data_IF_078087333543
#
_entry.id   IF_078087333543
#
_cell.length_a   1.000
_cell.length_b   1.000
_cell.length_c   1.000
_cell.angle_alpha   90.00
_cell.angle_beta   90.00
_cell.angle_gamma   90.00
#
_symmetry.space_group_name_H-M   'P 1'
#
loop_
_entity.id
_entity.type
_entity.pdbx_description
1 polymer ?
#
# COMPACT_ATOMS: atom_id res chain seq x y z
N UNK A 1 4.97 0.94 11.88
CA UNK A 1 4.80 1.08 10.49
C UNK A 1 6.61 1.45 10.13
N UNK A 2 7.46 0.54 9.98
CA UNK A 2 8.15 0.40 8.80
C UNK A 2 8.04 0.54 8.00
N UNK A 3 7.82 1.49 6.84
CA UNK A 3 7.55 1.49 5.36
C UNK A 3 9.45 0.91 5.08
N UNK A 4 9.39 -0.49 4.55
CA UNK A 4 10.82 -0.72 4.31
C UNK A 4 11.29 0.57 3.25
N UNK A 5 12.70 0.38 3.22
CA UNK A 5 12.68 1.47 2.48
C UNK A 5 12.74 1.92 1.33
N UNK A 6 13.98 2.46 0.61
CA UNK A 6 13.75 3.16 -1.12
C UNK A 6 13.70 1.30 -1.43
N UNK A 7 14.24 0.55 -1.46
CA UNK A 7 14.17 -0.78 -2.06
C UNK A 7 12.67 -0.92 -2.58
N UNK A 8 12.17 -1.29 -1.47
CA UNK A 8 11.05 -1.76 -1.55
C UNK A 8 9.81 -1.41 -1.74
N UNK A 9 10.11 0.79 -1.54
CA UNK A 9 9.28 1.23 -2.39
C UNK A 9 9.33 1.59 -4.49
N UNK A 10 10.99 1.09 -4.51
CA UNK A 10 10.99 0.96 -5.76
C UNK A 10 9.95 -0.13 -6.16
N UNK A 11 10.67 -1.71 -5.82
CA UNK A 11 9.73 -3.05 -5.92
C UNK A 11 8.25 -2.83 -6.29
N UNK A 12 7.64 -1.77 -5.08
CA UNK A 12 5.89 -1.63 -5.29
C UNK A 12 5.71 -1.15 -6.58
N UNK A 13 6.55 0.00 -6.58
CA UNK A 13 6.28 0.87 -7.81
C UNK A 13 6.40 -0.08 -9.49
N UNK A 14 8.00 -0.33 -9.39
CA UNK A 14 8.01 -1.90 -10.60
C UNK A 14 6.72 -2.64 -10.79
N UNK A 15 6.46 -3.57 -9.62
CA UNK A 15 5.32 -4.46 -9.34
C UNK A 15 4.37 -4.03 -10.30
N UNK A 16 3.76 -2.57 -10.10
CA UNK A 16 2.51 -1.42 -10.43
C UNK A 16 2.51 -0.95 -12.00
N UNK A 17 3.37 -1.24 -12.88
CA UNK A 17 3.49 -0.62 -13.78
C UNK A 17 2.61 -1.33 -15.15
N UNK A 18 3.35 -3.12 -14.83
CA UNK A 18 1.97 -3.78 -15.74
C UNK A 18 0.44 -4.19 -14.78
N UNK A 19 0.14 -3.56 -13.98
CA UNK A 19 -1.25 -3.90 -13.46
C UNK A 19 -2.47 -2.86 -13.44
N UNK A 20 -3.90 -3.69 -14.09
CA UNK A 20 -4.57 -2.59 -13.88
C UNK A 20 -5.10 -1.81 -12.60
N UNK A 21 -5.67 -0.96 -12.77
CA UNK A 21 -6.05 0.22 -11.66
C UNK A 21 -6.24 -0.73 -10.14
N UNK A 22 -6.91 -1.88 -10.26
CA UNK A 22 -7.62 -2.58 -9.14
C UNK A 22 -6.32 -3.34 -8.37
N UNK A 23 -5.40 -3.54 -9.45
CA UNK A 23 -4.02 -4.32 -9.13
C UNK A 23 -3.21 -3.26 -8.25
N UNK A 24 -2.89 -2.02 -8.99
CA UNK A 24 -2.02 -1.17 -8.38
C UNK A 24 -2.74 -0.62 -6.63
N UNK A 25 -3.82 -0.42 -6.97
CA UNK A 25 -4.94 -0.14 -5.23
C UNK A 25 -4.17 -1.64 -4.36
N UNK A 26 -4.15 -2.57 -4.93
CA UNK A 26 -4.12 -3.77 -4.12
C UNK A 26 -2.39 -3.80 -3.68
N UNK A 27 -1.40 -3.47 -4.50
CA UNK A 27 -0.23 -3.40 -4.09
C UNK A 27 0.30 -1.89 -3.12
N UNK A 28 -0.17 -1.43 -3.54
CA UNK A 28 -0.57 0.13 -2.40
C UNK A 28 -0.77 -0.44 -1.20
N UNK A 29 -2.02 -0.75 -1.10
CA UNK A 29 -2.46 -1.30 0.14
C UNK A 29 -1.61 -2.41 1.19
N UNK A 30 -1.48 -3.47 0.12
CA UNK A 30 -0.20 -3.83 0.43
C UNK A 30 1.61 -3.67 1.57
N UNK A 31 1.65 -2.65 0.88
CA UNK A 31 2.70 -1.99 1.21
C UNK A 31 2.44 -1.30 2.39
N UNK A 32 1.29 -0.57 2.50
CA UNK A 32 0.81 0.00 3.70
C UNK A 32 0.28 -1.17 5.07
N UNK A 33 0.13 -2.34 4.34
CA UNK A 33 -0.06 -3.94 5.55
C UNK A 33 0.54 -4.78 5.37
N UNK A 34 1.96 -4.68 5.22
CA UNK A 34 2.57 -6.18 4.82
C UNK A 34 2.97 -7.40 5.90
N UNK A 35 1.95 -6.75 7.12
CA UNK A 35 1.61 -8.10 7.65
C UNK A 35 0.13 -9.02 7.80
N UNK A 36 -0.38 -8.34 7.04
CA UNK A 36 -1.73 -8.86 5.97
C UNK A 36 -2.02 -9.52 5.23
N UNK A 37 -2.42 -10.61 4.88
CA UNK A 37 -2.26 -11.55 3.85
C UNK A 37 -3.18 -10.61 2.44
N UNK A 38 -2.58 -11.09 1.33
CA UNK A 38 -3.08 -9.83 0.54
C UNK A 38 -4.64 -10.59 -0.11
N UNK A 39 -4.60 -11.55 0.19
CA UNK A 39 -6.67 -11.98 -0.09
C UNK A 39 -6.75 -11.49 0.65
N UNK A 40 -6.91 -10.81 2.46
CA UNK A 40 -7.97 -10.50 2.79
C UNK A 40 -8.02 -8.69 2.64
N UNK A 41 -7.02 -8.37 2.60
CA UNK A 41 -7.00 -6.53 2.16
C UNK A 41 -8.42 -5.60 1.43
N UNK A 42 -8.86 -7.00 0.17
CA UNK A 42 -10.30 -6.32 0.03
C UNK A 42 -11.04 -6.65 0.49
N UNK A 43 -11.40 -7.23 1.84
CA UNK A 43 -12.42 -7.37 2.77
C UNK A 43 -12.47 -6.77 3.96
N UNK A 44 -11.54 -6.23 4.00
CA UNK A 44 -11.25 -4.71 5.43
C UNK A 44 -12.36 -3.93 4.67
N UNK A 45 -13.09 -3.67 6.20
CA UNK A 45 -13.88 -2.18 6.05
C UNK A 45 -13.33 -1.02 5.16
N UNK A 46 -13.90 -0.49 4.50
CA UNK A 46 -13.45 0.78 3.41
C UNK A 46 -12.52 1.60 3.96
N UNK A 47 -13.23 1.98 5.12
CA UNK A 47 -12.38 3.43 6.65
C UNK A 47 -11.34 3.05 6.84
N UNK A 48 -11.34 1.57 6.89
CA UNK A 48 -9.65 0.95 7.67
C UNK A 48 -8.32 0.77 6.22
N UNK A 49 -9.24 0.27 5.15
CA UNK A 49 -8.16 0.30 3.90
C UNK A 49 -7.78 2.07 3.83
N UNK A 50 -8.56 2.72 3.78
CA UNK A 50 -8.82 4.69 4.06
C UNK A 50 -7.85 5.09 4.85
N UNK A 51 -8.00 4.85 6.05
CA UNK A 51 -7.19 5.04 6.43
C UNK A 51 -5.23 4.47 7.05
N UNK A 52 -5.42 3.17 6.22
CA UNK A 52 -4.03 2.37 6.35
C UNK A 52 -3.34 3.46 4.69
N UNK A 53 -3.99 3.64 3.77
CA UNK A 53 -3.55 4.11 2.77
C UNK A 53 -3.16 5.71 3.04
N UNK A 54 -3.93 6.48 3.63
CA UNK A 54 -3.45 7.86 4.29
C UNK A 54 -1.88 8.04 5.03
N UNK A 55 -2.23 6.83 6.03
CA UNK A 55 -1.17 6.38 6.67
C UNK A 55 0.20 6.20 6.30
N UNK A 56 0.28 5.88 4.89
CA UNK A 56 1.21 4.91 3.96
C UNK A 56 1.64 6.14 2.91
N UNK A 57 0.50 7.46 2.72
CA UNK A 57 0.76 8.96 1.90
C UNK A 57 1.42 9.67 2.87
N UNK A 58 1.48 9.60 4.31
CA UNK A 58 1.72 10.38 5.42
C UNK A 58 3.37 10.48 5.56
N UNK A 59 4.08 8.78 5.66
CA UNK A 59 5.28 8.33 6.05
C UNK A 59 5.92 8.38 4.77
N UNK A 60 5.31 8.31 3.39
CA UNK A 60 6.18 8.62 2.05
C UNK A 60 6.70 9.87 1.71
N UNK A 61 5.63 11.32 2.19
CA UNK A 61 5.82 12.36 1.24
C UNK A 61 5.43 13.24 2.60
N UNK A 62 5.20 13.12 4.22
CA UNK A 62 5.09 13.91 4.79
C UNK A 62 3.66 14.22 5.02
N UNK A 63 3.28 15.14 6.29
CA UNK A 63 2.04 15.64 6.45
C UNK A 63 1.66 17.16 5.60
N UNK A 64 0.76 16.63 4.65
CA UNK A 64 0.14 17.63 3.80
C UNK A 64 -1.56 17.82 3.42
#
# INVERSE_FOLDING_TARGET
MAITGAAELLAAWEAGLGQAPVGRALLLHRTARPDVDTGRLPQLPVGEREADLFALRRALFGER
#
